data_IF_931458569216
#
_entry.id   IF_931458569216
#
_cell.length_a   1.000
_cell.length_b   1.000
_cell.length_c   1.000
_cell.angle_alpha   90.00
_cell.angle_beta   90.00
_cell.angle_gamma   90.00
#
_symmetry.space_group_name_H-M   'P 1'
#
loop_
_entity.id
_entity.type
_entity.pdbx_description
1 polymer ?
#
# COMPACT_ATOMS: atom_id res chain seq x y z
N UNK A 1 34.40 -22.30 -54.46
CA UNK A 1 34.37 -23.15 -53.67
C UNK A 1 34.82 -22.72 -52.79
N UNK A 2 34.20 -22.60 -51.43
CA UNK A 2 32.77 -22.99 -51.07
C UNK A 2 32.43 -22.05 -49.94
N UNK A 3 31.39 -21.36 -49.53
CA UNK A 3 30.87 -20.87 -48.11
C UNK A 3 30.44 -21.65 -47.11
N UNK A 4 30.66 -21.86 -45.96
CA UNK A 4 30.61 -22.33 -45.03
C UNK A 4 29.77 -21.52 -44.49
N UNK A 5 28.51 -21.36 -44.42
CA UNK A 5 27.38 -20.75 -43.47
C UNK A 5 27.33 -21.02 -42.11
N UNK A 6 26.62 -20.31 -41.00
CA UNK A 6 26.45 -20.58 -39.67
C UNK A 6 25.01 -21.60 -39.61
N UNK A 7 25.60 -22.33 -38.31
CA UNK A 7 24.72 -23.88 -38.35
C UNK A 7 23.62 -22.72 -37.33
N UNK A 8 22.63 -22.83 -37.81
CA UNK A 8 20.90 -22.56 -37.03
C UNK A 8 20.63 -23.98 -36.15
N UNK A 9 21.13 -23.74 -34.76
CA UNK A 9 20.07 -24.72 -33.85
C UNK A 9 18.54 -24.64 -33.90
N UNK A 10 17.53 -25.06 -34.87
CA UNK A 10 16.50 -25.18 -34.70
C UNK A 10 15.77 -25.37 -32.91
N UNK A 11 15.44 -25.26 -32.15
CA UNK A 11 14.48 -25.06 -31.16
C UNK A 11 13.05 -24.70 -31.69
N UNK A 12 12.59 -25.86 -31.90
CA UNK A 12 10.83 -26.05 -32.11
C UNK A 12 10.04 -25.94 -30.74
N UNK A 13 10.06 -24.51 -30.33
CA UNK A 13 8.90 -24.39 -29.10
C UNK A 13 7.45 -24.50 -29.66
N UNK A 14 6.89 -24.75 -29.77
CA UNK A 14 5.35 -25.12 -29.74
C UNK A 14 4.45 -23.68 -29.58
N UNK A 15 4.37 -22.78 -30.23
CA UNK A 15 3.85 -21.61 -29.89
C UNK A 15 2.56 -22.48 -28.95
N UNK A 16 1.58 -21.95 -28.18
CA UNK A 16 0.29 -22.33 -27.64
C UNK A 16 -0.39 -21.77 -28.41
N UNK A 17 -1.53 -22.46 -29.00
CA UNK A 17 -2.53 -22.30 -29.75
C UNK A 17 -2.92 -20.99 -29.46
N UNK A 18 -3.67 -20.06 -30.16
CA UNK A 18 -3.98 -19.09 -29.93
C UNK A 18 -5.83 -19.24 -29.65
N UNK A 19 -6.30 -19.56 -28.80
CA UNK A 19 -7.44 -19.77 -28.63
C UNK A 19 -8.29 -18.66 -28.13
N UNK A 20 -9.00 -18.06 -29.53
CA UNK A 20 -10.28 -17.37 -29.25
C UNK A 20 -11.04 -16.99 -27.97
N UNK A 21 -10.57 -16.08 -26.97
CA UNK A 21 -12.21 -16.33 -26.16
C UNK A 21 -13.31 -16.76 -26.66
N UNK A 22 -14.08 -17.90 -25.71
CA UNK A 22 -15.51 -18.36 -25.89
C UNK A 22 -16.24 -16.87 -26.40
N UNK A 23 -17.22 -17.41 -27.34
CA UNK A 23 -18.39 -16.15 -27.57
C UNK A 23 -19.13 -16.05 -26.60
N UNK A 24 -19.14 -14.28 -26.56
CA UNK A 24 -20.17 -14.07 -25.44
C UNK A 24 -21.44 -14.92 -25.30
N UNK A 25 -21.87 -15.54 -24.15
CA UNK A 25 -22.79 -16.74 -23.73
C UNK A 25 -23.60 -15.51 -23.85
N UNK A 26 -25.29 -15.41 -24.88
CA UNK A 26 -26.15 -14.59 -24.77
C UNK A 26 -26.63 -14.52 -23.29
N UNK A 27 -26.85 -13.28 -22.56
CA UNK A 27 -27.53 -12.86 -21.34
C UNK A 27 -28.86 -12.79 -22.06
N UNK A 28 -29.58 -13.65 -20.48
CA UNK A 28 -30.92 -14.28 -20.60
C UNK A 28 -31.59 -13.07 -20.25
N UNK A 29 -32.79 -12.91 -20.86
CA UNK A 29 -33.74 -11.87 -21.04
C UNK A 29 -34.15 -11.73 -19.49
N UNK A 30 -33.49 -12.34 -18.43
CA UNK A 30 -34.21 -12.10 -16.88
C UNK A 30 -32.87 -11.64 -16.38
N UNK A 31 -31.60 -12.08 -16.87
CA UNK A 31 -30.44 -11.21 -16.21
C UNK A 31 -30.01 -9.85 -17.21
N UNK A 32 -30.76 -9.44 -17.82
CA UNK A 32 -31.29 -7.90 -18.92
C UNK A 32 -31.89 -7.23 -18.15
N UNK A 33 -33.20 -7.82 -17.90
CA UNK A 33 -34.09 -6.89 -17.21
C UNK A 33 -33.31 -6.60 -16.10
N UNK A 34 -32.48 -7.11 -15.23
CA UNK A 34 -32.12 -6.98 -13.84
C UNK A 34 -31.00 -6.32 -13.97
N UNK A 35 -30.23 -6.25 -15.11
CA UNK A 35 -29.64 -4.80 -14.88
C UNK A 35 -29.98 -3.61 -15.10
N UNK A 36 -30.75 -3.73 -16.20
CA UNK A 36 -31.23 -2.47 -16.59
C UNK A 36 -32.34 -1.77 -15.08
N UNK A 37 -32.50 -2.37 -14.28
CA UNK A 37 -33.19 -2.15 -12.69
C UNK A 37 -31.97 -1.97 -11.96
N UNK A 38 -30.79 -2.05 -11.85
CA UNK A 38 -30.03 -2.05 -11.21
C UNK A 38 -28.90 -0.59 -11.81
N UNK A 39 -28.81 -0.49 -12.66
CA UNK A 39 -28.42 0.99 -13.70
C UNK A 39 -29.46 2.29 -13.48
N UNK A 40 -30.61 1.57 -13.66
CA UNK A 40 -32.05 2.64 -12.92
C UNK A 40 -32.22 3.11 -11.81
N UNK A 41 -31.59 2.28 -10.73
CA UNK A 41 -31.54 2.54 -9.54
C UNK A 41 -30.61 3.32 -9.06
N UNK A 42 -29.47 2.93 -9.75
CA UNK A 42 -27.81 3.61 -9.76
C UNK A 42 -28.25 4.97 -9.85
N UNK A 43 -28.68 5.08 -11.11
CA UNK A 43 -29.43 6.80 -11.84
C UNK A 43 -30.15 7.53 -10.38
N UNK A 44 -31.28 6.84 -10.24
CA UNK A 44 -32.03 7.31 -9.49
C UNK A 44 -31.30 8.03 -7.55
N UNK A 45 -30.06 6.91 -7.57
CA UNK A 45 -29.73 6.71 -6.04
C UNK A 45 -28.52 7.54 -6.29
N UNK A 46 -27.34 7.87 -7.55
CA UNK A 46 -26.19 8.56 -7.51
C UNK A 46 -26.41 9.80 -6.93
N UNK A 47 -25.29 10.07 -5.64
CA UNK A 47 -25.05 11.41 -5.72
C UNK A 47 -24.03 12.24 -5.76
N UNK A 48 -23.91 13.77 -6.36
CA UNK A 48 -22.75 14.16 -7.25
C UNK A 48 -22.17 13.96 -6.20
N UNK A 49 -20.64 13.76 -6.49
CA UNK A 49 -19.49 14.09 -5.75
C UNK A 49 -18.47 15.42 -6.65
N UNK A 50 -18.82 16.39 -6.04
CA UNK A 50 -18.01 17.70 -7.06
C UNK A 50 -16.38 18.00 -6.39
N UNK A 51 -15.25 18.18 -7.15
CA UNK A 51 -14.03 18.39 -7.00
C UNK A 51 -13.68 19.69 -7.87
N UNK A 52 -13.08 20.88 -7.48
CA UNK A 52 -12.61 21.76 -7.45
C UNK A 52 -11.22 22.14 -7.31
N UNK A 53 -10.65 20.88 -7.36
CA UNK A 53 -8.90 20.72 -7.13
C UNK A 53 -8.43 20.92 -5.66
N UNK A 54 -8.99 21.43 -4.98
CA UNK A 54 -8.97 21.66 -3.69
C UNK A 54 -9.85 21.66 -2.51
N UNK A 55 -11.20 21.35 -2.68
CA UNK A 55 -12.19 20.59 -2.17
C UNK A 55 -13.33 19.84 -2.74
N UNK A 56 -13.98 18.95 -2.01
CA UNK A 56 -15.08 18.24 -2.03
C UNK A 56 -16.04 18.66 -1.71
N UNK A 57 -17.35 18.72 -2.75
CA UNK A 57 -18.53 19.21 -2.19
C UNK A 57 -19.69 18.61 -2.83
N UNK A 58 -21.06 18.81 -2.76
CA UNK A 58 -21.93 18.54 -3.47
C UNK A 58 -22.88 17.47 -2.59
N UNK A 59 -23.76 17.44 -3.48
CA UNK A 59 -24.63 16.35 -2.07
C UNK A 59 -24.31 14.78 -2.00
N UNK A 60 -23.34 14.13 -2.65
CA UNK A 60 -22.48 13.08 -1.97
C UNK A 60 -21.29 13.84 -1.20
N UNK A 61 -21.09 14.65 -1.14
CA UNK A 61 -20.13 15.30 0.04
C UNK A 61 -20.72 15.36 1.26
N UNK A 62 -22.03 16.00 1.08
CA UNK A 62 -22.65 16.67 2.73
C UNK A 62 -23.35 14.78 3.29
N UNK A 63 -23.62 13.60 2.33
CA UNK A 63 -23.82 12.24 2.85
C UNK A 63 -22.91 11.71 3.53
N UNK A 64 -21.59 11.68 3.03
CA UNK A 64 -20.45 11.29 3.58
C UNK A 64 -20.13 11.85 4.60
N UNK A 65 -20.41 13.18 5.14
CA UNK A 65 -20.12 13.65 6.27
C UNK A 65 -21.31 13.58 7.18
N UNK A 66 -22.46 13.90 7.13
CA UNK A 66 -23.61 13.62 7.65
C UNK A 66 -23.74 11.47 8.41
N UNK A 67 -23.16 11.14 7.17
CA UNK A 67 -23.62 9.25 7.60
C UNK A 67 -22.07 9.21 8.19
N UNK A 68 -21.47 10.04 8.47
CA UNK A 68 -19.33 9.65 9.08
C UNK A 68 -20.18 10.14 10.26
N UNK A 69 -20.31 11.12 10.61
CA UNK A 69 -20.73 11.69 11.91
C UNK A 69 -21.65 11.07 12.62
N UNK A 70 -22.15 10.11 11.78
CA UNK A 70 -23.22 9.31 12.83
C UNK A 70 -22.86 8.15 13.01
N UNK A 71 -21.64 7.40 12.74
CA UNK A 71 -21.02 6.36 12.61
C UNK A 71 -19.84 6.47 13.63
N UNK A 72 -19.40 5.30 14.24
CA UNK A 72 -18.03 5.39 15.04
C UNK A 72 -17.16 4.81 14.41
N UNK A 73 -17.23 4.24 13.38
CA UNK A 73 -15.79 4.14 12.40
C UNK A 73 -16.54 4.34 10.99
N UNK A 74 -15.72 4.57 10.28
CA UNK A 74 -15.94 5.32 8.38
C UNK A 74 -15.22 4.21 7.94
N UNK A 75 -15.32 3.69 6.75
CA UNK A 75 -14.41 2.95 6.13
C UNK A 75 -14.05 3.48 4.58
N UNK A 76 -13.05 3.84 3.73
CA UNK A 76 -12.93 4.67 2.79
C UNK A 76 -12.33 3.31 2.33
N UNK A 77 -12.38 3.04 0.63
CA UNK A 77 -11.92 2.07 0.25
C UNK A 77 -11.26 3.21 -1.33
N UNK A 78 -10.30 2.69 -1.41
CA UNK A 78 -9.39 3.44 -2.19
C UNK A 78 -8.70 2.40 -4.01
N UNK A 79 -8.40 3.04 -4.75
CA UNK A 79 -7.11 1.95 -5.66
C UNK A 79 -6.23 3.29 -5.78
N UNK A 80 -5.16 2.31 -5.70
CA UNK A 80 -4.06 3.05 -5.87
C UNK A 80 -3.21 3.66 -7.19
N UNK A 81 -2.54 4.87 -6.29
CA UNK A 81 -1.72 6.05 -7.81
C UNK A 81 -2.93 6.75 -7.77
N UNK A 82 -4.07 6.91 -7.22
CA UNK A 82 -5.24 8.37 -7.52
C UNK A 82 -5.21 9.17 -6.57
N UNK A 83 -4.56 10.22 -6.71
CA UNK A 83 -4.05 11.63 -5.92
C UNK A 83 -5.08 12.42 -5.13
N UNK A 84 -6.26 11.68 -5.99
CA UNK A 84 -7.61 12.11 -5.29
C UNK A 84 -8.09 11.35 -4.14
N UNK A 85 -7.88 10.43 -3.61
CA UNK A 85 -8.02 9.73 -2.72
C UNK A 85 -7.67 10.17 -1.34
N UNK A 86 -6.50 10.48 -1.10
CA UNK A 86 -5.76 11.25 0.18
C UNK A 86 -6.57 12.66 0.56
N UNK A 87 -6.46 13.20 -0.58
CA UNK A 87 -7.36 14.55 -0.46
C UNK A 87 -8.46 14.57 0.13
N UNK A 88 -9.73 13.17 -0.64
CA UNK A 88 -10.22 13.62 -0.04
C UNK A 88 -11.01 12.52 1.24
N UNK A 89 -9.55 11.62 1.86
CA UNK A 89 -9.03 10.90 2.98
C UNK A 89 -9.59 12.16 3.81
N UNK A 90 -8.12 13.39 3.75
CA UNK A 90 -7.83 14.58 4.63
C UNK A 90 -8.97 15.04 4.61
N UNK A 91 -9.49 15.91 3.75
CA UNK A 91 -10.93 16.53 4.13
C UNK A 91 -12.15 15.88 4.61
N UNK A 92 -12.25 14.61 4.66
CA UNK A 92 -13.16 13.73 5.25
C UNK A 92 -12.68 13.89 6.69
N UNK A 93 -11.70 13.05 6.89
CA UNK A 93 -11.11 12.75 8.43
C UNK A 93 -11.21 14.25 9.28
N UNK A 94 -10.85 15.80 8.36
CA UNK A 94 -10.91 17.04 8.73
C UNK A 94 -12.37 17.25 9.68
N UNK A 95 -13.46 16.86 8.59
CA UNK A 95 -14.81 17.01 8.94
C UNK A 95 -15.61 16.24 9.94
N UNK A 96 -15.00 14.91 10.45
CA UNK A 96 -15.46 13.88 10.91
C UNK A 96 -14.80 14.04 12.47
N UNK A 97 -13.67 15.10 12.70
CA UNK A 97 -12.81 14.91 13.80
C UNK A 97 -14.21 15.39 14.83
N UNK A 98 -14.92 16.90 14.69
CA UNK A 98 -15.72 17.26 15.60
C UNK A 98 -16.62 16.32 15.93
N UNK A 99 -17.17 15.34 15.32
CA UNK A 99 -17.69 13.74 15.45
C UNK A 99 -16.81 13.08 16.77
N UNK A 100 -16.36 12.99 16.94
CA UNK A 100 -15.24 12.49 18.08
C UNK A 100 -14.06 11.45 17.01
N UNK A 101 -14.14 11.75 16.14
CA UNK A 101 -12.89 10.63 14.83
C UNK A 101 -11.11 11.19 15.72
N UNK A 102 -10.62 10.38 15.92
CA UNK A 102 -8.92 10.72 16.48
C UNK A 102 -8.14 9.86 15.58
N UNK A 103 -8.52 8.56 15.48
CA UNK A 103 -7.84 7.97 14.48
C UNK A 103 -8.24 7.71 12.87
N UNK A 104 -6.98 6.82 12.06
CA UNK A 104 -6.44 6.63 10.72
C UNK A 104 -6.20 5.52 10.64
N UNK A 105 -7.32 4.31 10.51
CA UNK A 105 -6.15 3.01 10.13
C UNK A 105 -6.26 2.84 8.92
N UNK A 106 -4.74 2.45 8.56
CA UNK A 106 -4.46 2.10 7.46
C UNK A 106 -3.80 0.80 7.02
N UNK A 107 -3.70 0.57 5.80
CA UNK A 107 -3.25 -0.88 4.81
C UNK A 107 -2.15 -1.09 5.01
N UNK A 108 -1.25 -1.04 6.29
CA UNK A 108 0.78 -0.63 6.43
C UNK A 108 0.59 -1.74 7.68
N UNK A 109 1.73 -2.28 7.93
CA UNK A 109 2.28 -2.68 9.14
C UNK A 109 2.23 -1.63 10.62
N UNK A 110 1.91 -2.56 11.84
CA UNK A 110 2.00 -1.36 12.59
C UNK A 110 3.46 -0.74 12.71
N UNK A 111 4.32 -1.08 12.55
CA UNK A 111 6.01 -0.53 12.86
C UNK A 111 6.14 0.48 11.56
N UNK A 112 5.80 0.03 10.54
CA UNK A 112 5.54 1.89 9.49
C UNK A 112 4.38 2.29 10.04
N UNK A 113 3.50 2.16 10.67
CA UNK A 113 2.39 3.13 11.29
C UNK A 113 3.24 4.33 12.10
N UNK A 114 4.23 3.68 12.94
CA UNK A 114 4.51 4.80 14.21
C UNK A 114 5.42 5.03 13.65
N UNK A 115 6.58 5.07 12.07
CA UNK A 115 7.47 5.75 11.89
C UNK A 115 6.75 7.08 11.28
N UNK A 116 5.85 6.54 10.47
CA UNK A 116 5.17 7.48 9.73
C UNK A 116 4.65 8.45 10.38
N UNK A 117 4.10 8.18 11.99
CA UNK A 117 3.12 9.56 12.55
C UNK A 117 4.14 10.44 13.18
N UNK A 118 5.46 9.73 13.77
CA UNK A 118 6.35 9.97 14.05
C UNK A 118 7.57 11.40 13.08
N UNK A 119 7.63 10.90 11.81
CA UNK A 119 7.70 11.67 10.61
C UNK A 119 7.34 12.92 10.61
N UNK A 120 5.90 12.67 10.57
CA UNK A 120 5.09 13.58 10.12
C UNK A 120 4.53 15.09 11.76
N UNK A 121 4.91 14.22 12.58
CA UNK A 121 4.80 14.89 13.57
C UNK A 121 5.75 15.51 13.91
N UNK A 122 7.31 15.37 13.79
CA UNK A 122 8.43 15.88 13.98
C UNK A 122 8.71 16.50 12.94
N UNK A 123 8.54 16.68 11.71
CA UNK A 123 8.83 17.59 9.98
C UNK A 123 7.99 17.71 9.26
N UNK A 124 6.70 17.49 9.27
CA UNK A 124 5.49 17.46 8.52
C UNK A 124 5.96 16.83 7.39
N UNK A 125 4.81 17.12 6.16
CA UNK A 125 4.45 16.41 5.02
C UNK A 125 6.38 16.81 4.53
N UNK A 126 7.21 17.10 4.62
CA UNK A 126 8.32 17.41 3.96
C UNK A 126 9.18 16.14 4.38
N UNK A 127 8.92 15.78 6.23
CA UNK A 127 9.67 14.57 6.33
C UNK A 127 9.59 13.35 6.00
N UNK A 128 7.95 13.44 6.17
CA UNK A 128 7.31 11.95 5.59
C UNK A 128 7.49 11.76 4.36
N UNK A 129 7.87 12.97 2.64
CA UNK A 129 8.12 13.07 1.87
C UNK A 129 9.58 12.40 1.40
N UNK A 130 10.70 13.08 2.45
CA UNK A 130 12.05 12.40 2.40
C UNK A 130 12.23 10.82 2.64
N UNK A 131 11.67 10.63 3.69
CA UNK A 131 11.29 9.04 4.45
C UNK A 131 10.94 8.37 3.05
N UNK A 132 10.19 8.72 2.48
CA UNK A 132 9.72 7.56 1.48
C UNK A 132 10.02 7.55 0.17
N UNK A 133 10.93 8.60 -0.27
CA UNK A 133 11.61 9.16 -1.64
C UNK A 133 13.03 8.23 -1.58
N UNK A 134 13.69 8.42 -0.20
CA UNK A 134 15.20 7.58 0.00
C UNK A 134 15.09 6.47 -0.04
N UNK A 135 16.17 5.20 -1.07
CA UNK A 135 15.88 3.94 -1.34
C UNK A 135 15.47 3.36 -0.16
N UNK A 136 16.37 3.42 0.72
CA UNK A 136 16.97 2.59 2.00
C UNK A 136 15.25 2.31 2.98
N UNK A 137 14.27 3.30 2.16
CA UNK A 137 12.80 3.79 3.51
C UNK A 137 11.99 4.09 2.09
N UNK A 138 12.30 3.24 1.07
CA UNK A 138 11.13 3.62 0.47
C UNK A 138 9.85 2.16 0.46
N UNK A 139 8.91 2.45 0.38
CA UNK A 139 7.88 1.57 0.37
C UNK A 139 6.72 1.27 -0.83
N UNK A 140 5.87 0.82 -1.05
CA UNK A 140 5.25 0.46 -2.00
C UNK A 140 3.72 1.50 -1.60
N UNK A 141 3.45 1.79 -0.56
CA UNK A 141 2.14 2.73 -0.23
C UNK A 141 2.83 4.06 0.44
N UNK A 142 2.15 5.26 0.26
CA UNK A 142 2.70 6.38 1.02
C UNK A 142 3.85 6.85 -0.02
N UNK A 143 4.02 6.67 -1.20
CA UNK A 143 4.92 7.23 -1.86
C UNK A 143 4.91 8.70 -2.77
N UNK A 144 3.16 9.21 -2.43
CA UNK A 144 2.94 10.34 -3.44
C UNK A 144 3.06 11.49 -2.28
N UNK A 145 3.43 12.54 -2.65
CA UNK A 145 2.77 13.91 -1.99
C UNK A 145 1.93 14.16 -1.23
N UNK A 146 0.80 13.50 -2.04
CA UNK A 146 -0.67 13.74 -1.01
C UNK A 146 -0.81 13.14 -0.74
N UNK A 147 -0.55 11.75 -0.50
CA UNK A 147 -0.71 11.25 0.52
C UNK A 147 0.65 11.54 1.99
N UNK A 148 1.49 12.11 1.62
CA UNK A 148 1.92 12.38 3.01
C UNK A 148 1.49 14.56 3.21
N UNK A 149 0.73 14.94 2.18
CA UNK A 149 -0.37 15.66 2.73
C UNK A 149 -1.54 15.80 3.75
N UNK A 150 -1.99 14.32 3.19
CA UNK A 150 -3.07 13.84 3.99
C UNK A 150 -2.85 13.21 5.39
N UNK A 151 -1.57 13.04 5.68
CA UNK A 151 -1.43 12.26 6.90
C UNK A 151 -0.52 13.57 7.63
N UNK A 152 -0.70 14.62 7.09
CA UNK A 152 -0.23 16.01 7.57
C UNK A 152 -1.33 16.88 8.13
N UNK A 153 -2.59 16.27 7.27
CA UNK A 153 -4.06 16.98 7.89
C UNK A 153 -4.54 16.31 8.57
N UNK A 154 -4.50 15.19 8.84
CA UNK A 154 -4.75 14.14 9.66
C UNK A 154 -4.27 14.46 10.96
N UNK A 155 -2.84 14.38 11.02
CA UNK A 155 -2.62 14.99 12.32
C UNK A 155 -2.79 16.36 13.17
N UNK A 156 -2.69 17.40 12.25
CA UNK A 156 -3.61 19.02 12.10
C UNK A 156 -4.89 18.20 12.88
N UNK A 157 -5.46 17.89 12.14
CA UNK A 157 -6.96 17.74 12.84
C UNK A 157 -6.92 16.90 13.96
N UNK A 158 -6.06 16.22 14.50
CA UNK A 158 -6.47 15.31 15.83
C UNK A 158 -5.05 15.50 16.16
N UNK A 159 -4.93 16.76 17.25
CA UNK A 159 -3.06 16.81 17.37
C UNK A 159 -2.78 16.10 18.78
N UNK A 160 -3.66 15.11 19.18
CA UNK A 160 -3.31 14.45 20.60
C UNK A 160 -2.99 13.08 20.16
N UNK A 161 -1.66 12.39 21.25
CA UNK A 161 -1.59 10.63 20.78
C UNK A 161 -1.18 10.88 19.36
N UNK A 162 -1.02 9.13 19.81
CA UNK A 162 -0.68 8.39 18.01
C UNK A 162 -2.38 8.28 17.56
N UNK A 163 -1.80 9.19 16.25
CA UNK A 163 -3.35 9.01 15.42
C UNK A 163 -3.16 8.06 14.27
N UNK A 164 -2.17 7.19 13.58
CA UNK A 164 -2.44 6.24 12.75
C UNK A 164 -1.97 5.10 13.58
N UNK A 165 -2.91 4.24 12.65
CA UNK A 165 -2.67 2.42 13.08
C UNK A 165 -2.65 1.58 11.81
N UNK A 166 -1.53 0.81 11.74
CA UNK A 166 -1.33 0.00 10.70
C UNK A 166 -2.05 -1.26 11.17
N UNK A 167 -2.82 -1.74 10.16
CA UNK A 167 -3.63 -3.01 10.19
C UNK A 167 -3.07 -4.13 9.36
N UNK A 168 -1.96 -3.78 8.67
CA UNK A 168 -1.69 -5.22 7.39
C UNK A 168 -0.54 -5.46 7.57
N UNK A 169 0.29 -5.83 6.51
CA UNK A 169 2.05 -5.97 6.19
C UNK A 169 2.25 -4.65 5.30
N UNK A 170 3.63 -4.89 5.28
CA UNK A 170 4.45 -3.76 4.22
C UNK A 170 4.90 -5.16 2.66
N UNK A 171 4.74 -4.17 1.82
CA UNK A 171 5.34 -4.08 0.86
C UNK A 171 6.44 -3.47 0.53
N UNK A 172 7.70 -3.55 0.28
CA UNK A 172 9.13 -2.91 -0.11
C UNK A 172 9.71 -2.33 1.23
N UNK A 173 9.34 -2.48 2.23
CA UNK A 173 10.08 -1.61 3.86
C UNK A 173 10.54 -2.44 3.99
N UNK A 174 10.70 -3.84 3.90
CA UNK A 174 11.77 -4.91 4.60
C UNK A 174 12.97 -3.75 5.06
N UNK A 175 13.60 -3.40 4.00
CA UNK A 175 15.49 -2.07 4.86
C UNK A 175 15.42 -1.78 5.26
N UNK A 176 13.89 -0.62 5.71
CA UNK A 176 13.85 0.04 6.91
C UNK A 176 13.62 -0.80 8.11
N UNK A 177 12.69 -1.08 8.11
CA UNK A 177 11.87 -2.69 9.38
C UNK A 177 13.60 -3.60 9.69
N UNK A 178 14.11 -4.14 8.89
CA UNK A 178 15.50 -4.76 9.16
C UNK A 178 16.43 -3.46 9.91
N UNK A 179 16.54 -2.85 9.35
CA UNK A 179 17.16 -1.33 10.57
C UNK A 179 16.92 -1.25 11.49
N UNK A 180 15.80 -0.90 11.45
CA UNK A 180 15.03 -1.04 13.22
C UNK A 180 15.06 -2.09 13.94
N UNK A 181 15.28 -3.33 13.55
CA UNK A 181 15.43 -4.44 14.51
C UNK A 181 16.83 -4.58 14.55
N UNK A 182 18.02 -3.90 13.71
CA UNK A 182 19.46 -3.86 13.53
C UNK A 182 19.71 -3.05 14.83
N UNK A 183 19.10 -1.92 14.99
CA UNK A 183 19.23 -0.73 16.13
C UNK A 183 18.52 -1.88 17.75
N UNK A 184 17.78 -2.60 17.51
CA UNK A 184 17.57 -2.93 19.07
C UNK A 184 18.41 -4.33 19.57
N UNK A 185 18.55 -4.04 21.23
CA UNK A 185 19.20 -4.73 21.61
C UNK A 185 18.90 -6.67 21.18
N UNK A 186 19.72 -7.45 20.85
CA UNK A 186 19.44 -8.39 20.59
C UNK A 186 20.97 -9.70 20.99
N UNK A 187 20.12 -10.68 21.15
CA UNK A 187 21.18 -12.29 21.49
C UNK A 187 22.14 -12.34 20.02
N UNK A 188 23.82 -12.43 20.20
CA UNK A 188 24.53 -12.93 19.10
C UNK A 188 23.76 -13.72 18.03
N UNK A 189 23.42 -14.74 18.15
CA UNK A 189 22.23 -15.75 17.42
C UNK A 189 21.72 -14.80 16.18
N UNK A 190 20.58 -14.00 17.14
CA UNK A 190 19.77 -13.26 16.49
C UNK A 190 20.39 -12.39 15.28
N UNK A 191 21.17 -11.49 15.67
CA UNK A 191 22.36 -10.54 15.13
C UNK A 191 23.03 -11.51 13.91
N UNK A 192 23.34 -12.79 14.03
CA UNK A 192 23.71 -13.72 12.91
C UNK A 192 22.88 -13.63 12.28
N UNK A 193 21.57 -14.42 12.40
CA UNK A 193 20.36 -14.50 11.74
C UNK A 193 19.56 -13.30 10.88
N UNK A 194 19.65 -11.94 11.24
CA UNK A 194 19.39 -10.84 11.22
C UNK A 194 20.01 -10.43 9.88
N UNK A 195 21.53 -10.74 9.53
CA UNK A 195 23.08 -10.43 9.03
C UNK A 195 22.60 -11.25 7.61
N UNK A 196 22.10 -12.57 7.79
CA UNK A 196 21.93 -13.23 6.86
C UNK A 196 20.25 -12.89 5.87
N UNK A 197 18.94 -11.92 6.73
CA UNK A 197 17.88 -11.20 6.34
C UNK A 197 18.20 -10.12 5.86
N UNK A 198 19.49 -9.51 6.17
CA UNK A 198 19.88 -8.17 5.63
C UNK A 198 20.24 -8.49 4.49
N UNK A 199 21.32 -9.76 4.26
CA UNK A 199 21.65 -9.98 2.90
C UNK A 199 21.31 -10.45 1.56
N UNK A 200 19.83 -11.15 2.58
CA UNK A 200 19.19 -11.36 1.08
C UNK A 200 18.02 -9.98 0.87
N UNK A 201 18.15 -9.53 1.82
CA UNK A 201 16.86 -8.50 1.10
C UNK A 201 17.80 -7.69 0.08
N UNK A 202 19.33 -7.21 0.34
CA UNK A 202 19.99 -6.19 -0.53
C UNK A 202 19.64 -7.07 -1.61
N UNK A 203 20.38 -8.72 -1.85
CA UNK A 203 20.36 -9.37 -3.03
C UNK A 203 18.91 -9.32 -3.64
N UNK A 204 18.04 -9.39 -3.07
CA UNK A 204 16.75 -9.16 -3.69
C UNK A 204 16.41 -7.76 -4.67
N UNK A 205 16.78 -6.58 -3.79
CA UNK A 205 16.60 -5.38 -4.36
C UNK A 205 17.58 -5.18 -5.24
N UNK A 206 19.06 -5.53 -5.23
CA UNK A 206 19.99 -5.56 -6.65
C UNK A 206 19.17 -5.81 -7.42
N UNK A 207 18.67 -7.10 -7.67
CA UNK A 207 17.91 -7.68 -8.73
C UNK A 207 16.83 -7.12 -9.12
N UNK A 208 16.23 -6.23 -8.64
CA UNK A 208 14.79 -5.49 -8.75
C UNK A 208 15.39 -4.36 -9.80
N UNK A 209 16.21 -3.60 -9.14
CA UNK A 209 17.00 -2.41 -9.68
C UNK A 209 17.60 -2.76 -11.07
N UNK A 210 18.00 -3.87 -11.76
CA UNK A 210 18.47 -4.23 -12.61
C UNK A 210 17.42 -4.93 -13.44
N UNK A 211 16.05 -5.15 -13.00
CA UNK A 211 15.15 -5.97 -13.42
C UNK A 211 14.19 -5.15 -13.87
N UNK A 212 13.72 -4.28 -13.06
CA UNK A 212 12.42 -3.67 -12.33
C UNK A 212 11.34 -4.79 -12.30
N UNK A 213 11.61 -6.07 -12.31
CA UNK A 213 10.51 -6.98 -12.06
C UNK A 213 10.02 -7.05 -10.50
N UNK A 214 8.88 -7.32 -10.14
CA UNK A 214 7.99 -6.71 -8.72
C UNK A 214 8.35 -8.15 -7.93
N UNK A 215 8.37 -9.66 -9.09
CA UNK A 215 8.95 -10.39 -8.30
C UNK A 215 10.20 -10.57 -7.50
N UNK A 216 11.06 -9.52 -7.32
CA UNK A 216 11.97 -9.27 -7.55
C UNK A 216 12.41 -8.24 -5.73
N UNK A 217 11.07 -7.99 -5.55
CA UNK A 217 10.51 -7.23 -4.18
C UNK A 217 10.41 -8.37 -3.10
N UNK A 218 11.43 -7.86 -2.21
CA UNK A 218 11.86 -9.05 -1.07
C UNK A 218 10.36 -9.47 -0.36
N UNK A 219 9.67 -8.50 -0.16
CA UNK A 219 8.20 -8.93 0.81
C UNK A 219 7.29 -10.22 -0.51
N UNK A 220 7.63 -10.27 -1.88
CA UNK A 220 7.45 -11.00 -2.04
C UNK A 220 8.55 -12.57 -2.91
N UNK A 221 9.73 -12.33 -2.72
CA UNK A 221 10.70 -12.93 -3.12
C UNK A 221 11.60 -13.49 -2.09
N UNK A 222 11.05 -12.99 -0.47
CA UNK A 222 12.18 -13.45 0.24
C UNK A 222 12.15 -15.18 0.58
N UNK A 223 12.45 -15.56 1.51
CA UNK A 223 12.58 -16.69 1.89
C UNK A 223 12.31 -16.60 3.32
N UNK A 224 10.90 -17.33 3.63
CA UNK A 224 10.33 -16.82 5.02
C UNK A 224 10.93 -17.88 6.24
N UNK A 225 11.72 -18.60 6.05
CA UNK A 225 12.56 -19.15 6.55
C UNK A 225 13.51 -18.13 7.42
N UNK A 226 14.35 -16.97 6.49
CA UNK A 226 15.19 -16.32 7.14
C UNK A 226 14.04 -15.55 8.39
N UNK A 227 13.00 -15.14 8.17
CA UNK A 227 12.67 -14.04 8.98
C UNK A 227 12.34 -15.28 10.45
N UNK A 228 11.94 -16.63 10.16
CA UNK A 228 11.52 -17.50 11.48
C UNK A 228 12.64 -17.27 12.23
N UNK A 229 14.18 -17.55 11.10
CA UNK A 229 15.61 -18.26 12.20
C UNK A 229 15.44 -17.10 12.96
N UNK A 230 15.15 -15.69 12.80
CA UNK A 230 15.56 -14.41 13.27
C UNK A 230 14.62 -14.38 14.84
N UNK A 231 13.84 -14.98 14.33
CA UNK A 231 12.46 -14.91 15.82
C UNK A 231 13.03 -16.48 16.79
N UNK A 232 13.60 -17.03 15.94
CA UNK A 232 13.72 -18.60 16.76
C UNK A 232 15.27 -18.49 17.11
N UNK A 233 15.71 -17.18 16.86
CA UNK A 233 17.26 -17.01 17.82
C UNK A 233 16.81 -15.69 18.49
N UNK A 234 15.69 -15.47 18.49
CA UNK A 234 15.37 -14.05 19.98
C UNK A 234 14.42 -14.47 20.60
N UNK A 235 13.73 -15.20 21.33
CA UNK A 235 13.34 -15.99 22.16
C UNK A 235 12.19 -15.11 23.10
N UNK A 236 12.77 -14.14 23.37
CA UNK A 236 12.45 -12.72 24.14
C UNK A 236 12.51 -11.40 23.91
N UNK A 237 11.93 -11.08 22.71
CA UNK A 237 11.65 -10.03 21.80
C UNK A 237 11.11 -9.57 22.19
N UNK A 238 10.68 -8.10 21.92
CA UNK A 238 9.59 -7.16 22.57
C UNK A 238 8.32 -7.70 21.18
N UNK A 239 7.56 -7.00 21.39
CA UNK A 239 5.89 -7.32 20.86
C UNK A 239 6.47 -6.59 18.84
N UNK A 240 7.39 -5.58 19.43
CA UNK A 240 7.92 -5.07 17.63
C UNK A 240 8.69 -5.77 17.13
N UNK A 241 9.29 -7.48 17.60
CA UNK A 241 10.57 -7.64 17.65
C UNK A 241 10.43 -8.96 17.00
#
# INVERSE_FOLDING_TARGET
MGLAGPVALSGAGAQPANSSPPPPVPSTSAEAARATRIKEAAAANRKRLDFDGARFSGAGWDELVARGSEAQFFLLGEEHGIAENPKLAAQLFSALVPSGYSKVAVEISSAMAAELDQSVTEGGPQSLYRMLTDPPTRVAFFGMREEAEWLAAARRAAPRGRFLWGLDYEVGADRHLISLLARKRKPEAARAALGRLEAASTQSWARYEETRGPQHIYSFAGDPELVRAVRDAWPRRDAEA
#
